data_IF_443198111655
#
_entry.id   IF_443198111655
#
_cell.length_a   1.000
_cell.length_b   1.000
_cell.length_c   1.000
_cell.angle_alpha   90.00
_cell.angle_beta   90.00
_cell.angle_gamma   90.00
#
_symmetry.space_group_name_H-M   'P 1'
#
loop_
_entity.id
_entity.type
_entity.pdbx_description
1 polymer ?
#
# COMPACT_ATOMS: atom_id res chain seq x y z
N UNK A 1 23.43 -23.87 0.36
CA UNK A 1 23.90 -22.73 1.61
C UNK A 1 24.06 -23.37 2.74
N UNK A 2 25.20 -22.92 3.52
CA UNK A 2 25.76 -23.27 4.62
C UNK A 2 24.79 -23.04 6.01
N UNK A 3 23.47 -22.46 5.89
CA UNK A 3 23.35 -21.47 6.84
C UNK A 3 21.11 -22.17 6.67
N UNK A 4 21.09 -22.71 5.83
CA UNK A 4 19.83 -23.13 5.40
C UNK A 4 19.29 -24.55 6.69
N UNK A 5 18.11 -23.51 7.50
CA UNK A 5 17.90 -24.37 8.56
C UNK A 5 16.63 -25.40 8.14
N UNK A 6 15.96 -24.73 6.83
CA UNK A 6 14.91 -25.84 6.43
C UNK A 6 14.95 -25.21 4.94
N UNK A 7 13.94 -26.12 4.17
CA UNK A 7 13.71 -26.03 3.16
C UNK A 7 12.43 -26.99 2.73
N UNK A 8 11.42 -26.20 1.85
CA UNK A 8 10.04 -25.93 1.57
C UNK A 8 10.26 -26.01 -0.02
N UNK A 9 9.43 -27.06 -0.61
CA UNK A 9 9.56 -27.26 -2.23
C UNK A 9 7.80 -27.29 -2.46
N UNK A 10 7.29 -26.29 -3.12
CA UNK A 10 5.88 -25.97 -3.97
C UNK A 10 6.01 -25.48 -5.01
N UNK A 11 5.70 -27.01 -5.29
CA UNK A 11 5.17 -26.88 -7.44
C UNK A 11 7.02 -26.42 -7.93
N UNK A 12 7.04 -25.13 -8.81
CA UNK A 12 7.93 -24.20 -9.13
C UNK A 12 9.13 -23.84 -8.44
N UNK A 13 8.94 -24.10 -7.21
CA UNK A 13 9.11 -22.74 -5.99
C UNK A 13 10.04 -23.73 -5.07
N UNK A 14 10.87 -23.19 -4.60
CA UNK A 14 12.04 -23.52 -2.98
C UNK A 14 11.88 -22.37 -2.35
N UNK A 15 11.48 -22.59 -1.54
CA UNK A 15 11.99 -21.77 -0.06
C UNK A 15 12.79 -22.16 0.85
N UNK A 16 14.27 -21.33 0.70
CA UNK A 16 14.93 -21.93 1.77
C UNK A 16 15.17 -20.71 2.79
N UNK A 17 14.48 -21.36 4.50
CA UNK A 17 14.36 -20.69 5.56
C UNK A 17 15.87 -21.08 6.41
N UNK A 18 16.31 -19.57 6.57
CA UNK A 18 17.82 -19.24 6.95
C UNK A 18 17.13 -18.59 8.56
N UNK A 19 18.47 -18.46 9.78
CA UNK A 19 17.91 -17.33 10.82
C UNK A 19 17.12 -16.38 10.68
N UNK A 20 17.23 -15.88 9.68
CA UNK A 20 16.33 -14.24 10.23
C UNK A 20 16.24 -14.27 8.74
N UNK A 21 15.67 -14.56 7.77
CA UNK A 21 15.28 -14.29 6.64
C UNK A 21 14.72 -15.67 5.51
N UNK A 22 13.76 -15.60 4.95
CA UNK A 22 13.59 -16.64 3.84
C UNK A 22 13.67 -16.28 2.49
N UNK A 23 13.94 -16.84 1.56
CA UNK A 23 14.28 -17.00 -0.20
C UNK A 23 13.58 -17.78 -0.49
N UNK A 24 12.73 -17.42 -1.52
CA UNK A 24 11.90 -18.35 -2.73
C UNK A 24 12.62 -17.72 -3.35
N UNK A 25 13.36 -19.28 -4.38
CA UNK A 25 13.64 -19.14 -5.64
C UNK A 25 12.70 -20.11 -6.77
N UNK A 26 12.64 -19.90 -7.62
CA UNK A 26 11.88 -20.40 -8.70
C UNK A 26 12.98 -21.46 -9.79
N UNK A 27 12.14 -22.65 -9.38
CA UNK A 27 13.12 -23.93 -9.71
C UNK A 27 12.54 -24.63 -10.56
N UNK A 28 11.38 -24.39 -11.68
CA UNK A 28 11.04 -25.25 -12.68
C UNK A 28 12.07 -24.41 -13.54
N UNK A 29 10.95 -24.92 -15.08
CA UNK A 29 11.83 -25.13 -16.17
C UNK A 29 11.14 -23.64 -16.72
N UNK A 30 12.39 -23.00 -17.43
CA UNK A 30 12.07 -21.60 -18.29
C UNK A 30 10.35 -21.86 -18.76
N UNK A 31 9.67 -20.84 -18.63
CA UNK A 31 8.31 -20.33 -19.15
C UNK A 31 7.93 -19.10 -19.10
N UNK A 32 7.56 -18.62 -20.10
CA UNK A 32 7.08 -17.35 -20.34
C UNK A 32 5.40 -17.64 -19.69
N UNK A 33 4.97 -16.93 -18.86
CA UNK A 33 3.33 -16.90 -18.03
C UNK A 33 2.67 -15.29 -18.50
N UNK A 34 1.57 -14.91 -18.57
CA UNK A 34 1.03 -13.88 -18.31
C UNK A 34 0.23 -13.93 -17.06
N UNK A 35 0.99 -12.88 -16.44
CA UNK A 35 0.65 -13.10 -15.02
C UNK A 35 -0.51 -11.33 -14.79
N UNK A 36 -1.02 -11.17 -14.35
CA UNK A 36 -1.76 -9.74 -13.65
C UNK A 36 -1.13 -9.31 -12.58
N UNK A 37 -0.54 -8.46 -13.45
CA UNK A 37 0.37 -7.08 -12.63
C UNK A 37 -1.21 -6.22 -11.85
N UNK A 38 -0.56 -5.97 -10.19
CA UNK A 38 -1.71 -5.32 -9.20
C UNK A 38 -1.70 -4.01 -9.19
N UNK A 39 -0.61 -3.33 -9.92
CA UNK A 39 -0.74 -1.67 -10.26
C UNK A 39 -0.93 -1.84 -11.68
N UNK A 40 -1.24 -2.25 -12.70
CA UNK A 40 -1.34 -2.13 -13.94
C UNK A 40 -2.94 -2.83 -14.41
N UNK A 41 -3.68 -3.81 -13.86
CA UNK A 41 -4.49 -4.07 -13.77
C UNK A 41 -5.14 -5.07 -14.70
N UNK A 42 -3.80 -5.13 -16.04
CA UNK A 42 -3.68 -5.84 -17.18
C UNK A 42 -2.73 -6.90 -17.00
N UNK A 43 -2.89 -8.04 -18.23
CA UNK A 43 -1.76 -8.73 -17.54
C UNK A 43 -0.43 -8.64 -18.53
N UNK A 44 1.13 -8.82 -17.84
CA UNK A 44 1.68 -8.25 -17.91
C UNK A 44 2.37 -9.88 -18.28
N UNK A 45 2.99 -10.25 -19.13
CA UNK A 45 3.94 -11.25 -19.44
C UNK A 45 5.22 -11.45 -18.42
N UNK A 46 5.32 -12.53 -18.13
CA UNK A 46 7.13 -12.33 -17.12
C UNK A 46 7.51 -13.70 -17.62
N UNK A 47 8.79 -13.83 -17.66
CA UNK A 47 9.53 -14.66 -17.93
C UNK A 47 10.29 -15.53 -16.24
N UNK A 48 10.12 -16.85 -16.41
CA UNK A 48 10.79 -17.15 -14.87
C UNK A 48 11.70 -18.06 -15.63
N UNK A 49 12.83 -17.88 -14.97
CA UNK A 49 14.00 -18.60 -15.27
C UNK A 49 14.55 -19.38 -14.02
N UNK A 50 14.89 -20.71 -14.10
CA UNK A 50 15.52 -21.81 -12.78
C UNK A 50 16.65 -20.59 -12.39
N UNK A 51 16.45 -21.17 -10.92
CA UNK A 51 17.24 -20.57 -10.07
C UNK A 51 17.09 -18.86 -9.86
N UNK A 52 16.07 -18.13 -10.05
CA UNK A 52 15.27 -16.55 -9.74
C UNK A 52 15.25 -16.99 -8.58
N UNK A 53 15.72 -15.56 -8.05
CA UNK A 53 14.87 -15.31 -6.53
C UNK A 53 14.10 -14.66 -6.45
N UNK A 54 12.57 -15.21 -6.15
CA UNK A 54 11.62 -14.13 -6.51
C UNK A 54 11.08 -13.59 -5.28
N UNK A 55 11.49 -14.22 -4.08
CA UNK A 55 11.02 -13.36 -2.65
C UNK A 55 12.05 -13.55 -1.65
N UNK A 56 12.48 -12.65 -1.20
CA UNK A 56 13.05 -12.65 0.30
C UNK A 56 11.95 -11.73 1.43
N UNK A 57 11.74 -12.42 2.21
CA UNK A 57 11.20 -12.48 3.45
C UNK A 57 11.48 -12.56 4.82
N UNK A 58 11.28 -11.33 5.55
CA UNK A 58 11.97 -11.86 7.02
C UNK A 58 10.96 -10.93 7.96
N UNK A 59 10.18 -11.69 9.19
CA UNK A 59 9.71 -11.26 10.28
C UNK A 59 10.73 -10.96 11.34
N UNK A 60 12.01 -10.84 11.16
CA UNK A 60 12.88 -10.79 12.24
C UNK A 60 13.38 -8.90 12.65
N UNK A 61 13.22 -8.78 14.08
CA UNK A 61 13.40 -7.42 14.39
C UNK A 61 14.63 -7.38 13.84
N UNK A 62 15.47 -6.17 13.26
CA UNK A 62 16.61 -5.61 13.19
C UNK A 62 16.68 -6.14 11.43
N UNK A 63 16.19 -6.54 10.73
CA UNK A 63 16.05 -7.20 9.64
C UNK A 63 15.96 -5.86 8.78
N UNK A 64 16.79 -5.01 8.13
CA UNK A 64 16.06 -3.75 7.87
C UNK A 64 16.41 -3.36 6.31
N UNK A 65 15.47 -2.77 5.80
CA UNK A 65 16.09 -2.36 4.10
C UNK A 65 16.75 -1.43 4.51
N UNK A 66 17.61 -0.56 3.18
CA UNK A 66 18.25 0.17 3.29
C UNK A 66 18.42 1.57 3.61
N UNK A 67 16.86 1.61 3.68
CA UNK A 67 16.43 2.83 4.48
C UNK A 67 16.02 2.62 6.09
N UNK A 68 16.52 1.74 6.27
CA UNK A 68 16.54 1.52 8.01
C UNK A 68 14.99 0.78 8.52
N UNK A 69 14.42 0.24 7.52
CA UNK A 69 13.22 -0.04 7.52
C UNK A 69 12.70 -1.22 7.83
N UNK A 70 11.94 -2.28 8.81
CA UNK A 70 11.87 -3.46 8.79
C UNK A 70 11.02 -3.86 10.15
N UNK A 71 10.91 -5.10 10.45
CA UNK A 71 9.87 -5.29 11.49
C UNK A 71 10.09 -5.07 12.84
N UNK A 72 9.79 -4.27 13.56
CA UNK A 72 9.62 -3.39 14.83
C UNK A 72 9.67 -2.11 14.38
N UNK A 73 10.04 -1.56 13.29
CA UNK A 73 9.63 -0.09 12.77
C UNK A 73 7.95 0.24 12.66
N UNK A 74 7.80 1.37 13.19
CA UNK A 74 6.53 1.83 13.07
C UNK A 74 6.07 2.17 11.50
N UNK A 75 4.67 2.39 11.34
CA UNK A 75 4.20 2.99 10.51
C UNK A 75 4.46 4.11 9.68
N UNK A 76 4.89 5.12 10.68
CA UNK A 76 5.28 6.41 10.70
C UNK A 76 6.46 6.80 9.95
N UNK A 77 7.63 5.90 10.76
CA UNK A 77 8.76 5.36 10.56
C UNK A 77 8.94 5.16 8.39
N UNK A 78 8.09 3.93 8.65
CA UNK A 78 7.84 3.71 7.16
C UNK A 78 7.43 4.44 6.12
N UNK A 79 6.39 5.57 6.27
CA UNK A 79 5.95 6.86 5.69
C UNK A 79 6.66 7.85 5.18
N UNK A 80 7.29 8.01 6.67
CA UNK A 80 9.05 8.89 6.42
C UNK A 80 10.05 8.53 5.52
N UNK A 81 10.18 7.58 5.45
CA UNK A 81 11.48 6.75 4.41
C UNK A 81 10.91 6.58 3.42
N UNK A 82 10.11 6.08 2.93
CA UNK A 82 9.18 5.86 1.68
C UNK A 82 7.97 6.20 0.83
N UNK A 83 7.84 7.39 1.54
CA UNK A 83 6.50 7.86 1.31
C UNK A 83 5.01 7.54 1.25
N UNK A 84 4.39 7.86 0.54
CA UNK A 84 3.12 7.26 0.47
C UNK A 84 3.24 5.71 -0.33
N UNK A 85 2.65 4.87 -0.25
CA UNK A 85 2.71 3.30 -0.93
C UNK A 85 2.03 3.40 -2.40
N UNK A 86 2.83 3.32 -3.38
CA UNK A 86 1.93 2.69 -4.70
C UNK A 86 0.27 2.20 -4.22
N UNK A 87 0.58 0.71 -3.70
CA UNK A 87 -0.70 0.06 -3.38
C UNK A 87 -0.88 -0.57 -2.00
N UNK A 88 -1.96 -0.11 -1.36
CA UNK A 88 -2.06 -0.75 -0.21
C UNK A 88 -3.69 -1.98 -0.22
N UNK A 89 -3.14 -2.91 0.67
CA UNK A 89 -4.57 -4.33 0.91
C UNK A 89 -4.18 -4.32 2.17
N UNK A 90 -5.65 -4.58 2.22
CA UNK A 90 -6.31 -5.20 3.96
C UNK A 90 -6.49 -6.57 4.12
N UNK A 91 -5.50 -7.47 5.23
CA UNK A 91 -6.07 -8.27 5.38
C UNK A 91 -7.18 -8.37 6.50
N UNK A 92 -8.24 -8.47 6.22
CA UNK A 92 -9.45 -8.64 6.97
C UNK A 92 -9.36 -9.45 8.07
N UNK A 93 -8.87 -10.75 7.83
CA UNK A 93 -8.63 -11.90 8.45
C UNK A 93 -7.45 -11.71 9.74
N UNK A 94 -7.09 -11.31 8.88
CA UNK A 94 -5.22 -11.04 10.63
C UNK A 94 -5.44 -9.64 10.90
N UNK A 95 -6.32 -8.65 10.40
CA UNK A 95 -6.31 -7.42 11.09
C UNK A 95 -4.97 -6.54 10.95
N UNK A 96 -4.32 -7.06 9.59
CA UNK A 96 -3.08 -6.13 8.96
C UNK A 96 -3.17 -5.50 7.50
N UNK A 97 -2.41 -4.43 7.15
CA UNK A 97 -2.11 -3.83 6.30
C UNK A 97 -0.86 -4.41 5.32
N UNK A 98 -1.16 -3.87 3.90
CA UNK A 98 0.46 -4.51 3.16
C UNK A 98 0.06 -3.43 2.52
N UNK A 99 1.53 -2.59 2.73
CA UNK A 99 1.64 -1.41 1.42
C UNK A 99 3.14 -1.63 0.46
N UNK A 100 2.42 -1.74 -0.70
CA UNK A 100 3.98 -1.94 -1.58
C UNK A 100 3.85 -0.41 -1.84
N UNK A 101 6.02 -0.48 -2.26
CA UNK A 101 6.03 0.00 -3.32
C UNK A 101 7.15 -0.31 -3.97
N UNK A 102 7.02 -0.03 -5.61
CA UNK A 102 7.40 -0.21 -6.52
C UNK A 102 9.28 0.15 -6.49
N UNK A 103 9.92 -0.74 -7.07
CA UNK A 103 11.03 -0.36 -6.92
C UNK A 103 11.52 0.26 -8.19
N UNK A 104 12.26 1.87 -8.27
CA UNK A 104 12.31 2.55 -9.35
C UNK A 104 13.77 1.81 -9.40
N UNK A 105 14.37 1.49 -10.74
CA UNK A 105 15.40 0.94 -11.44
C UNK A 105 16.24 1.72 -11.64
N UNK A 106 15.91 2.75 -11.48
CA UNK A 106 17.04 4.26 -12.19
C UNK A 106 17.58 4.53 -10.84
N UNK A 107 17.17 4.80 -9.87
CA UNK A 107 17.17 5.79 -8.71
C UNK A 107 17.77 4.79 -7.01
N UNK A 108 17.03 4.04 -7.18
CA UNK A 108 16.98 3.40 -5.59
C UNK A 108 18.19 2.45 -5.10
N UNK A 109 19.09 1.70 -6.25
CA UNK A 109 19.73 0.79 -6.00
C UNK A 109 21.43 1.46 -6.24
N UNK A 110 22.90 0.94 -6.02
CA UNK A 110 23.45 1.77 -6.64
C UNK A 110 23.74 0.79 -7.94
N UNK A 111 24.16 1.47 -8.87
CA UNK A 111 23.89 1.67 -10.44
C UNK A 111 25.20 0.54 -10.57
N UNK A 112 24.70 -0.87 -10.37
CA UNK A 112 25.78 -1.72 -10.70
C UNK A 112 26.43 -1.54 -12.22
N UNK A 113 27.92 -0.91 -12.05
CA UNK A 113 28.32 -0.58 -13.08
C UNK A 113 29.23 -1.58 -13.99
N UNK A 114 29.39 -3.30 -13.23
CA UNK A 114 30.00 -3.94 -13.09
C UNK A 114 29.34 -5.22 -13.60
N UNK A 115 27.91 -5.06 -13.71
CA UNK A 115 27.37 -6.30 -14.28
C UNK A 115 27.21 -6.39 -15.74
N UNK A 116 28.06 -7.16 -16.24
CA UNK A 116 27.93 -7.01 -18.18
C UNK A 116 26.88 -8.43 -18.29
N UNK A 117 25.73 -8.23 -18.57
CA UNK A 117 25.41 -9.03 -19.15
C UNK A 117 25.82 -10.00 -19.56
N UNK A 118 25.44 -11.56 -19.70
CA UNK A 118 26.66 -12.29 -20.78
C UNK A 118 25.37 -12.51 -21.79
N UNK A 119 24.60 -12.22 -22.32
CA UNK A 119 24.12 -11.81 -23.41
C UNK A 119 24.07 -10.67 -24.63
N UNK A 120 25.01 -10.49 -25.02
CA UNK A 120 25.79 -9.68 -26.00
C UNK A 120 25.78 -10.88 -27.07
N UNK A 121 24.94 -11.14 -27.86
CA UNK A 121 24.71 -11.59 -29.08
C UNK A 121 23.26 -10.77 -29.80
N UNK A 122 23.91 -10.21 -31.04
CA UNK A 122 23.31 -10.39 -32.33
C UNK A 122 21.95 -10.27 -32.65
N UNK A 123 21.30 -9.38 -33.24
CA UNK A 123 20.44 -9.48 -34.24
C UNK A 123 18.92 -10.19 -33.82
N UNK A 124 18.48 -8.94 -33.28
CA UNK A 124 17.08 -9.31 -32.88
C UNK A 124 16.07 -8.14 -33.11
N UNK A 125 15.20 -8.06 -33.75
CA UNK A 125 14.91 -6.54 -33.92
C UNK A 125 14.58 -5.61 -32.80
N UNK A 126 15.07 -4.66 -33.04
CA UNK A 126 14.63 -3.48 -31.79
C UNK A 126 13.47 -2.92 -30.96
N UNK A 127 12.12 -4.00 -31.80
CA UNK A 127 10.61 -3.66 -31.40
C UNK A 127 10.66 -5.40 -29.98
N UNK A 128 11.24 -6.16 -29.85
CA UNK A 128 11.17 -6.82 -29.15
C UNK A 128 11.84 -6.96 -27.71
N UNK A 129 12.82 -6.15 -27.86
CA UNK A 129 13.62 -5.59 -26.61
C UNK A 129 12.81 -4.55 -25.45
N UNK A 130 11.84 -4.26 -26.20
CA UNK A 130 10.96 -2.96 -25.79
C UNK A 130 9.81 -3.47 -25.29
N UNK A 131 9.50 -5.07 -25.19
CA UNK A 131 8.58 -5.75 -25.03
C UNK A 131 8.95 -6.64 -23.97
N UNK A 132 10.44 -6.62 -23.75
CA UNK A 132 10.87 -7.65 -22.26
C UNK A 132 10.75 -6.16 -20.99
N UNK A 133 9.62 -6.37 -20.80
CA UNK A 133 9.02 -5.50 -20.22
C UNK A 133 9.99 -5.44 -18.57
N UNK A 134 10.78 -4.54 -18.48
CA UNK A 134 11.95 -4.50 -17.08
C UNK A 134 10.65 -4.94 -16.09
N UNK A 135 11.76 -6.21 -15.44
CA UNK A 135 11.13 -7.11 -14.18
C UNK A 135 11.51 -5.79 -13.36
N UNK A 136 9.94 -5.76 -12.80
CA UNK A 136 9.66 -4.83 -11.52
C UNK A 136 10.05 -5.31 -10.43
N UNK A 137 10.42 -4.36 -9.17
CA UNK A 137 10.61 -4.90 -7.90
C UNK A 137 10.02 -4.71 -6.86
N UNK A 138 9.45 -5.44 -6.29
CA UNK A 138 8.46 -4.42 -4.83
C UNK A 138 8.60 -4.97 -3.60
N UNK A 139 8.85 -3.53 -2.75
CA UNK A 139 8.90 -4.14 -1.78
C UNK A 139 7.60 -3.87 -1.11
N UNK A 140 7.12 -4.82 0.37
CA UNK A 140 5.98 -4.93 0.64
C UNK A 140 5.85 -5.06 2.41
N UNK A 141 5.64 -4.15 2.79
CA UNK A 141 5.37 -4.07 4.37
C UNK A 141 4.21 -4.22 4.80
N UNK A 142 4.26 -5.40 5.61
CA UNK A 142 3.09 -6.16 6.40
C UNK A 142 2.68 -5.26 7.73
N UNK A 143 1.73 -4.53 7.95
CA UNK A 143 1.42 -3.72 9.32
C UNK A 143 0.30 -4.25 10.12
N UNK A 144 0.55 -4.41 11.38
CA UNK A 144 -0.50 -4.80 12.31
C UNK A 144 -0.65 -3.60 13.28
N UNK A 145 -1.54 -3.07 13.58
CA UNK A 145 -2.25 -1.88 14.12
C UNK A 145 -1.11 -0.49 13.50
N UNK A 146 0.27 -0.75 14.68
CA UNK A 146 1.23 0.36 13.86
C UNK A 146 2.37 0.08 13.69
N UNK A 147 2.56 -1.44 13.59
CA UNK A 147 3.59 -1.75 13.32
C UNK A 147 3.70 -2.24 12.52
N UNK A 148 5.21 -2.45 12.02
CA UNK A 148 5.84 -3.41 10.65
C UNK A 148 6.17 -4.78 11.26
N UNK A 149 5.09 -6.01 11.24
CA UNK A 149 5.50 -7.48 11.23
C UNK A 149 6.72 -7.83 10.15
N UNK A 150 6.50 -7.53 8.82
CA UNK A 150 7.02 -8.37 8.18
C UNK A 150 7.47 -7.38 6.68
N UNK A 151 8.59 -8.09 6.63
CA UNK A 151 9.22 -7.24 4.99
C UNK A 151 9.39 -8.06 3.96
N UNK A 152 8.91 -7.85 2.81
CA UNK A 152 8.89 -8.80 1.54
C UNK A 152 9.55 -7.82 0.38
N UNK A 153 10.92 -8.29 -0.31
CA UNK A 153 11.05 -8.07 -1.48
C UNK A 153 10.34 -8.98 -2.85
N UNK A 154 10.05 -8.08 -3.20
CA UNK A 154 9.06 -9.21 -4.53
C UNK A 154 9.29 -8.99 -5.72
N UNK A 155 9.76 -9.71 -6.76
CA UNK A 155 10.11 -10.04 -7.75
C UNK A 155 7.98 -9.57 -8.22
N UNK A 156 7.81 -8.75 -9.60
CA UNK A 156 6.63 -9.14 -10.15
C UNK A 156 5.95 -10.37 -10.44
N UNK A 157 7.26 -10.85 -11.01
CA UNK A 157 6.46 -12.73 -11.12
C UNK A 157 5.75 -13.40 -10.85
N UNK A 158 5.75 -13.04 -8.92
CA UNK A 158 5.37 -13.84 -8.10
C UNK A 158 4.08 -13.46 -7.65
N UNK A 159 3.83 -11.91 -7.73
CA UNK A 159 2.54 -11.08 -7.19
C UNK A 159 0.92 -11.70 -6.80
N UNK A 160 0.52 -12.14 -8.08
CA UNK A 160 -0.78 -13.17 -7.71
C UNK A 160 -0.88 -14.25 -6.82
N UNK A 161 0.44 -14.70 -6.41
CA UNK A 161 0.38 -15.97 -5.55
C UNK A 161 -0.31 -15.55 -3.67
N UNK A 162 0.07 -14.17 -3.73
CA UNK A 162 -0.74 -14.18 -2.37
C UNK A 162 -1.93 -14.32 -2.11
N UNK A 163 -2.95 -14.68 -3.00
CA UNK A 163 -4.61 -14.75 -3.03
C UNK A 163 -5.06 -13.41 -2.49
N UNK A 164 -4.34 -12.28 -2.53
CA UNK A 164 -4.51 -11.25 -2.21
C UNK A 164 -6.08 -10.23 -2.61
N UNK A 165 -7.18 -9.66 -2.55
CA UNK A 165 -8.25 -9.19 -3.16
C UNK A 165 -7.39 -7.94 -4.04
N UNK A 166 -8.24 -7.80 -5.13
CA UNK A 166 -7.60 -6.33 -6.53
C UNK A 166 -7.34 -5.06 -5.13
N UNK A 167 -5.82 -4.83 -5.31
CA UNK A 167 -5.54 -4.20 -4.77
C UNK A 167 -6.25 -2.45 -4.90
N UNK A 168 -5.91 -1.50 -4.33
CA UNK A 168 -5.90 -0.14 -4.30
C UNK A 168 -4.74 0.61 -5.04
N UNK A 169 -4.52 0.52 -6.26
CA UNK A 169 -3.71 1.61 -7.36
C UNK A 169 -3.74 2.97 -6.70
N UNK A 170 -2.57 3.40 -6.29
CA UNK A 170 -2.47 4.77 -6.46
C UNK A 170 -1.44 5.33 -6.80
N UNK A 171 -1.55 6.57 -7.80
CA UNK A 171 -0.29 7.01 -8.36
C UNK A 171 -0.27 8.70 -7.69
N UNK A 172 0.95 8.68 -6.93
CA UNK A 172 0.54 9.95 -5.75
C UNK A 172 2.03 10.82 -5.75
N UNK A 173 1.42 12.23 -6.06
CA UNK A 173 3.11 12.91 -6.15
C UNK A 173 2.43 13.37 -4.60
N UNK A 174 3.85 13.66 -3.82
CA UNK A 174 3.74 14.47 -2.72
C UNK A 174 3.49 15.36 -2.34
N UNK A 175 2.25 16.04 -1.65
CA UNK A 175 1.74 17.41 -2.07
C UNK A 175 0.99 17.83 -2.94
N UNK A 176 0.37 16.86 -3.90
CA UNK A 176 -0.28 17.48 -4.92
C UNK A 176 -1.98 16.25 -4.77
N UNK A 177 -2.62 16.88 -4.14
CA UNK A 177 -4.10 16.51 -4.53
C UNK A 177 -4.62 15.87 -5.36
N UNK A 178 -5.11 14.44 -5.41
CA UNK A 178 -6.13 14.02 -6.86
C UNK A 178 -7.60 14.32 -6.25
N UNK A 179 -8.60 13.61 -6.81
CA UNK A 179 -10.02 13.62 -7.04
C UNK A 179 -9.91 11.82 -5.82
N UNK A 180 -8.80 11.50 -6.20
CA UNK A 180 -8.59 9.99 -5.14
C UNK A 180 -8.53 10.07 -3.95
N UNK A 181 -7.85 11.02 -3.58
CA UNK A 181 -7.29 11.28 -2.25
C UNK A 181 -8.73 11.37 -1.84
N UNK A 182 -9.70 11.88 -1.97
CA UNK A 182 -11.44 12.23 -1.62
C UNK A 182 -11.79 11.08 -1.23
N UNK A 183 -11.52 9.40 -1.71
CA UNK A 183 -12.51 8.19 -1.95
C UNK A 183 -11.37 7.58 -0.72
N UNK A 184 -12.74 7.67 0.52
CA UNK A 184 -12.16 6.51 2.17
C UNK A 184 -13.20 5.42 1.90
N UNK A 185 -11.97 4.84 1.76
CA UNK A 185 -12.68 2.87 1.75
C UNK A 185 -13.73 2.78 0.86
N UNK A 186 -13.17 3.33 -0.26
CA UNK A 186 -14.22 2.97 -1.99
C UNK A 186 -15.33 3.69 -1.65
N UNK A 187 -15.73 4.74 -0.35
CA UNK A 187 -16.57 5.38 -0.52
C UNK A 187 -16.54 6.76 -0.99
N UNK A 188 -17.19 7.66 -1.97
CA UNK A 188 -16.61 8.98 -2.57
C UNK A 188 -18.00 9.84 -1.77
N UNK A 189 -18.12 11.05 -1.65
CA UNK A 189 -19.66 11.74 -1.34
C UNK A 189 -19.86 12.04 -2.33
N UNK A 190 -21.57 12.07 -2.00
CA UNK A 190 -22.65 12.03 -3.31
C UNK A 190 -22.62 11.06 -4.20
N UNK A 191 -21.98 9.82 -3.39
CA UNK A 191 -22.67 8.52 -4.56
C UNK A 191 -23.37 7.86 -3.50
N UNK A 192 -24.55 7.19 -3.89
CA UNK A 192 -25.31 6.24 -3.22
C UNK A 192 -24.21 5.12 -2.19
N UNK A 193 -25.06 5.67 -1.53
CA UNK A 193 -24.57 4.25 -0.05
C UNK A 193 -25.04 3.06 -0.45
N UNK A 194 -24.08 1.72 -0.74
CA UNK A 194 -24.08 0.32 -0.82
C UNK A 194 -24.14 -0.17 0.38
N UNK A 195 -24.70 -0.79 1.25
CA UNK A 195 -24.30 -1.26 2.49
C UNK A 195 -23.30 -2.53 1.73
N UNK A 196 -21.58 -2.51 2.38
CA UNK A 196 -21.08 -3.67 2.32
C UNK A 196 -21.56 -5.12 2.71
N UNK A 197 -22.19 -6.50 2.28
CA UNK A 197 -22.57 -7.16 2.91
C UNK A 197 -21.52 -8.36 3.61
N UNK A 198 -19.61 -7.44 3.51
CA UNK A 198 -18.93 -8.77 3.89
C UNK A 198 -18.57 -7.76 5.11
N UNK A 199 -19.05 -6.37 5.76
CA UNK A 199 -18.89 -5.83 6.93
C UNK A 199 -20.29 -5.79 7.59
N UNK A 200 -20.05 -6.25 8.95
CA UNK A 200 -21.47 -6.21 10.04
C UNK A 200 -20.90 -4.67 10.60
N UNK A 201 -22.01 -4.42 9.84
CA UNK A 201 -22.40 -3.00 10.53
C UNK A 201 -22.76 -2.63 12.48
N UNK A 202 -22.13 -2.02 13.12
CA UNK A 202 -22.20 -1.99 14.55
C UNK A 202 -23.09 -1.19 15.50
N UNK A 203 -23.22 -0.04 14.40
CA UNK A 203 -24.18 0.99 15.38
C UNK A 203 -24.56 2.13 13.67
N UNK A 204 -25.84 2.29 13.91
CA UNK A 204 -26.69 3.16 13.75
C UNK A 204 -27.56 4.34 14.60
N UNK A 205 -27.17 5.29 13.80
CA UNK A 205 -27.54 6.90 14.65
C UNK A 205 -27.74 7.68 13.98
N UNK A 206 -28.44 9.07 14.56
CA UNK A 206 -28.38 9.99 13.63
C UNK A 206 -26.87 11.18 13.93
N UNK A 207 -26.20 11.79 12.60
CA UNK A 207 -25.30 12.21 13.05
C UNK A 207 -25.44 13.75 12.08
N UNK A 208 -25.54 14.89 12.82
CA UNK A 208 -26.05 16.13 12.43
C UNK A 208 -27.01 16.26 11.18
N UNK A 209 -27.91 15.84 11.37
CA UNK A 209 -29.43 15.07 10.79
C UNK A 209 -29.39 14.41 9.67
N UNK A 210 -28.69 13.88 9.94
CA UNK A 210 -27.85 12.36 8.58
C UNK A 210 -28.59 11.07 9.51
N UNK A 211 -28.47 10.42 8.39
CA UNK A 211 -27.96 8.74 9.09
C UNK A 211 -26.66 8.40 9.30
N UNK A 212 -26.09 7.56 10.37
CA UNK A 212 -25.23 7.33 10.23
C UNK A 212 -24.90 6.22 10.86
N UNK A 213 -23.80 5.63 9.96
CA UNK A 213 -24.05 3.85 10.13
C UNK A 213 -22.31 3.32 10.01
N UNK A 214 -22.26 3.05 11.43
CA UNK A 214 -20.62 3.06 12.00
C UNK A 214 -20.48 1.31 11.78
N UNK A 215 -18.91 1.31 11.72
CA UNK A 215 -18.37 0.06 11.05
C UNK A 215 -17.09 -0.14 12.23
N UNK A 216 -16.28 -0.81 12.12
CA UNK A 216 -15.35 -1.08 13.11
C UNK A 216 -13.93 -0.26 12.73
N UNK A 217 -14.04 -0.12 11.81
CA UNK A 217 -13.07 0.68 11.10
C UNK A 217 -13.19 2.23 10.50
N UNK A 218 -14.78 2.42 9.85
CA UNK A 218 -15.13 3.64 9.36
C UNK A 218 -16.64 3.80 9.60
N UNK A 219 -17.07 4.82 9.62
CA UNK A 219 -18.55 5.17 9.65
C UNK A 219 -18.74 6.42 8.42
N UNK A 220 -19.95 5.66 8.02
CA UNK A 220 -20.49 6.79 6.72
C UNK A 220 -22.01 7.53 7.28
N UNK A 221 -22.56 8.85 7.08
CA UNK A 221 -22.85 9.21 7.02
C UNK A 221 -23.94 9.48 5.49
N UNK A 222 -25.12 9.27 5.78
CA UNK A 222 -26.33 9.12 4.53
C UNK A 222 -27.10 10.35 4.95
N UNK A 223 -27.43 10.80 3.75
CA UNK A 223 -29.10 11.99 3.52
C UNK A 223 -30.13 11.42 3.55
N UNK A 224 -31.19 12.27 3.42
CA UNK A 224 -32.27 11.30 2.98
C UNK A 224 -32.75 10.44 1.53
N UNK A 225 -31.97 11.24 0.87
CA UNK A 225 -31.65 9.96 -0.26
C UNK A 225 -31.15 9.33 -0.56
N UNK A 226 -30.42 8.76 0.73
CA UNK A 226 -29.33 7.45 0.65
C UNK A 226 -27.59 8.18 0.18
N UNK A 227 -27.54 9.48 0.08
CA UNK A 227 -26.43 9.73 -0.59
C UNK A 227 -25.26 10.14 0.62
N UNK A 228 -23.73 9.88 0.64
CA UNK A 228 -22.88 9.81 1.00
C UNK A 228 -22.88 11.08 1.25
N UNK A 229 -22.92 11.54 2.56
CA UNK A 229 -22.29 12.93 3.06
C UNK A 229 -21.11 13.09 3.98
N UNK A 230 -20.58 12.17 4.26
CA UNK A 230 -19.70 12.09 5.19
C UNK A 230 -18.97 10.72 5.18
N UNK A 231 -18.01 10.91 5.48
CA UNK A 231 -17.15 8.79 5.89
C UNK A 231 -16.08 9.61 7.37
N UNK A 232 -16.00 9.10 7.68
CA UNK A 232 -14.61 8.90 9.29
C UNK A 232 -14.35 7.83 8.98
N UNK A 233 -13.04 7.72 9.18
CA UNK A 233 -11.99 7.00 9.57
C UNK A 233 -11.84 6.92 10.95
N UNK A 234 -11.66 5.65 11.21
CA UNK A 234 -11.43 5.34 12.85
C UNK A 234 -9.59 5.13 13.00
N UNK A 235 -9.26 4.91 14.39
CA UNK A 235 -8.03 5.05 14.92
C UNK A 235 -7.00 4.29 14.11
N UNK A 236 -7.04 3.41 13.44
CA UNK A 236 -6.35 2.12 12.71
C UNK A 236 -6.63 2.05 11.36
N UNK A 237 -7.43 3.13 10.40
CA UNK A 237 -7.79 2.95 9.17
C UNK A 237 -7.18 4.16 8.51
N UNK A 238 -5.64 3.66 8.11
CA UNK A 238 -5.02 4.90 7.65
C UNK A 238 -6.11 5.04 6.07
N UNK A 239 -5.69 6.84 5.62
CA UNK A 239 -5.81 6.97 4.29
C UNK A 239 -5.27 6.38 3.19
N UNK A 240 -5.71 6.67 2.04
CA UNK A 240 -4.78 6.36 0.52
C UNK A 240 -3.39 6.30 0.89
N UNK A 241 -3.17 7.60 1.85
CA UNK A 241 -1.76 8.02 1.78
C UNK A 241 -0.82 7.10 2.52
N UNK A 242 -1.49 6.61 3.76
CA UNK A 242 -1.21 6.16 4.47
C UNK A 242 -1.24 6.86 6.28
N UNK A 243 -2.00 8.01 5.80
CA UNK A 243 -1.92 8.70 7.30
C UNK A 243 -2.93 8.34 8.11
N UNK A 244 -3.00 7.82 9.61
CA UNK A 244 -4.26 7.72 10.30
C UNK A 244 -4.41 8.70 11.48
N UNK A 245 -5.15 7.90 12.52
CA UNK A 245 -5.30 8.86 13.96
C UNK A 245 -3.54 8.55 14.27
N UNK A 246 -3.04 9.49 15.49
CA UNK A 246 -2.03 9.33 15.86
C UNK A 246 -0.75 9.80 15.36
N UNK A 247 -0.62 9.99 14.26
CA UNK A 247 0.30 10.71 13.61
C UNK A 247 0.29 11.85 13.29
N UNK A 248 1.77 12.57 13.55
CA UNK A 248 2.35 13.54 13.94
C UNK A 248 1.76 15.17 13.01
N UNK A 249 1.56 15.89 12.80
CA UNK A 249 1.03 16.78 12.08
C UNK A 249 2.18 17.10 10.69
N UNK A 250 3.46 16.78 11.40
CA UNK A 250 4.64 17.10 10.54
C UNK A 250 4.80 15.94 9.18
N UNK A 251 4.24 14.34 9.41
CA UNK A 251 4.06 13.74 8.72
C UNK A 251 2.88 14.21 7.62
N UNK A 252 1.88 14.28 8.03
CA UNK A 252 0.97 15.09 7.45
C UNK A 252 0.94 15.89 6.66
N UNK A 253 1.68 16.53 7.12
CA UNK A 253 2.09 18.26 6.08
C UNK A 253 3.25 17.35 5.32
N UNK A 254 3.89 16.47 5.52
CA UNK A 254 4.95 15.83 4.58
C UNK A 254 4.08 14.95 3.39
N UNK A 255 2.71 14.74 3.78
CA UNK A 255 2.63 13.54 3.09
C UNK A 255 1.22 14.39 1.70
N UNK A 256 0.28 15.26 2.62
CA UNK A 256 -0.37 15.84 1.67
C UNK A 256 0.16 17.29 1.73
N UNK A 257 0.80 18.02 2.07
CA UNK A 257 1.34 19.06 1.47
C UNK A 257 0.99 20.42 2.93
N UNK A 258 0.74 21.85 2.49
CA UNK A 258 0.35 22.39 3.34
C UNK A 258 -1.24 22.38 2.97
N UNK A 259 -1.99 22.58 4.24
CA UNK A 259 -3.57 22.38 3.60
C UNK A 259 -4.23 23.75 3.48
N UNK A 260 -5.17 23.98 2.57
CA UNK A 260 -6.15 24.52 2.14
C UNK A 260 -6.47 25.56 3.26
N UNK A 261 -7.24 25.15 4.31
CA UNK A 261 -7.54 26.10 5.47
C UNK A 261 -6.92 25.53 7.20
N UNK A 262 -7.02 26.07 8.26
CA UNK A 262 -6.53 26.03 9.37
C UNK A 262 -8.04 26.81 9.85
N UNK A 263 -8.30 25.47 10.44
CA UNK A 263 -9.90 25.87 11.66
C UNK A 263 -9.54 25.65 12.99
N UNK A 264 -9.80 26.82 14.01
CA UNK A 264 -9.77 26.08 15.02
C UNK A 264 -11.37 25.87 15.55
N UNK A 265 -11.61 24.71 16.16
CA UNK A 265 -12.78 23.68 16.59
C UNK A 265 -12.92 23.81 17.98
N UNK A 266 -13.60 24.87 18.72
CA UNK A 266 -13.42 24.30 20.60
C UNK A 266 -15.25 23.90 20.52
N UNK A 267 -14.73 23.03 21.38
CA UNK A 267 -16.21 21.56 21.74
C UNK A 267 -15.86 21.85 23.14
N UNK A 268 -17.04 20.89 23.49
CA UNK A 268 -17.20 20.93 25.07
C UNK A 268 -15.82 19.76 25.61
N UNK A 269 -15.18 19.23 24.97
CA UNK A 269 -14.07 18.58 25.01
C UNK A 269 -12.85 19.13 25.07
N UNK A 270 -13.12 20.22 24.60
CA UNK A 270 -11.38 20.81 24.34
C UNK A 270 -11.60 21.97 22.72
N UNK A 271 -10.06 22.70 22.42
CA UNK A 271 -10.14 23.10 21.35
C UNK A 271 -9.27 22.15 20.50
N UNK A 272 -9.73 22.14 19.02
CA UNK A 272 -8.31 20.96 18.15
C UNK A 272 -8.38 21.86 17.31
N UNK A 273 -7.09 21.91 16.58
CA UNK A 273 -6.94 22.43 15.01
C UNK A 273 -7.59 21.45 13.80
N UNK A 274 -8.17 21.67 13.12
CA UNK A 274 -8.52 21.32 11.88
C UNK A 274 -7.95 21.57 10.65
N UNK A 275 -7.22 20.76 9.89
CA UNK A 275 -6.62 20.81 8.82
C UNK A 275 -7.69 20.10 7.33
N UNK A 276 -7.65 21.28 6.93
CA UNK A 276 -9.23 21.32 5.83
C UNK A 276 -8.46 21.13 4.03
N UNK A 277 -8.47 20.21 3.92
CA UNK A 277 -7.93 19.76 1.99
C UNK A 277 -9.07 19.79 1.51
N UNK A 278 -9.07 20.98 -0.01
CA UNK A 278 -9.98 21.19 -0.35
C UNK A 278 -10.07 20.18 -1.67
N UNK A 279 -11.24 19.29 -2.27
CA UNK A 279 -11.17 18.40 -3.77
C UNK A 279 -10.78 19.46 -4.52
N UNK A 280 -10.21 19.16 -5.44
CA UNK A 280 -9.32 19.40 -6.56
C UNK A 280 -10.87 19.09 -7.55
N UNK A 281 -11.26 18.07 -7.71
CA UNK A 281 -12.64 18.11 -8.78
C UNK A 281 -13.87 18.70 -7.91
N UNK A 282 -14.09 18.89 -6.71
CA UNK A 282 -15.36 19.12 -6.27
C UNK A 282 -15.15 20.05 -5.40
N UNK A 283 -16.19 21.51 -5.53
CA UNK A 283 -15.82 22.65 -4.57
C UNK A 283 -15.96 22.17 -2.72
N UNK A 284 -17.50 21.85 -2.88
CA UNK A 284 -17.60 21.28 -1.75
C UNK A 284 -17.46 20.16 -0.90
N UNK A 285 -16.21 19.33 -1.25
CA UNK A 285 -15.63 18.55 -1.13
C UNK A 285 -14.53 18.84 -0.41
N UNK A 286 -14.22 18.33 1.18
CA UNK A 286 -13.12 18.22 1.60
C UNK A 286 -12.46 16.83 2.57
N UNK A 287 -11.26 17.02 3.05
CA UNK A 287 -10.80 15.98 3.54
C UNK A 287 -10.05 16.54 4.82
N UNK A 288 -10.86 16.18 6.15
CA UNK A 288 -10.79 17.02 7.50
C UNK A 288 -9.47 16.55 8.67
N UNK A 289 -8.29 16.60 8.56
CA UNK A 289 -7.90 15.60 9.78
C UNK A 289 -7.71 16.86 10.82
N UNK A 290 -8.45 16.69 12.01
CA UNK A 290 -8.46 16.87 13.47
C UNK A 290 -6.79 16.70 14.38
N UNK A 291 -6.66 17.63 14.52
CA UNK A 291 -5.15 17.29 15.22
C UNK A 291 -5.33 17.90 16.79
N UNK A 292 -5.25 17.07 17.90
CA UNK A 292 -5.20 17.28 18.83
C UNK A 292 -3.38 18.17 19.36
N UNK A 293 -3.66 19.72 19.92
CA UNK A 293 -2.74 20.25 20.82
C UNK A 293 -1.51 19.58 22.01
#
# INVERSE_FOLDING_TARGET
>A
PKDVEKTEVRENFTTYHMKDIAVTVYTGPSVERLVNDPLRGQGATYFFEPNTITNIHSTKKGVNTIRDIGPGSTRMELVFAYGSPNAMWRDQKNETYIFLYEGHSENSWPQKKDFKSPVENTNSNSQQQSMLGQQKEYIAFTIKQSNIEAVDIISGQVWPRFGLPKAEVYDFEAGTLTADDFVLRGFKLNDHFVNDPNNDWKHQGILFGSTFIGYNEYGVSVDKKDLINRVLLNVYTPTRRGIAMGDTKYLLLFVYGMPTRIVESTTKAGTSTVYEYKNPAASNSYLQFALDD
#
